data_IF_656044890658
#
_entry.id   IF_656044890658
#
_cell.length_a   1.000
_cell.length_b   1.000
_cell.length_c   1.000
_cell.angle_alpha   90.00
_cell.angle_beta   90.00
_cell.angle_gamma   90.00
#
_symmetry.space_group_name_H-M   'P 1'
#
loop_
_entity.id
_entity.type
_entity.pdbx_description
1 polymer ?
#
# COMPACT_ATOMS: atom_id res chain seq x y z
N UNK A 1 40.31 -16.07 -56.25
CA UNK A 1 40.94 -14.78 -55.25
C UNK A 1 39.49 -14.01 -54.73
N UNK A 2 39.06 -14.67 -53.52
CA UNK A 2 38.92 -12.98 -52.49
C UNK A 2 38.26 -12.29 -52.92
N UNK A 3 36.79 -11.99 -52.37
CA UNK A 3 36.32 -12.07 -51.13
C UNK A 3 34.97 -11.57 -51.36
N UNK A 4 34.13 -12.44 -49.98
CA UNK A 4 33.28 -11.72 -48.79
C UNK A 4 31.98 -10.55 -49.31
N UNK A 5 30.94 -10.07 -49.23
CA UNK A 5 29.93 -10.71 -48.12
C UNK A 5 28.59 -10.16 -48.07
N UNK A 6 28.07 -11.36 -48.23
CA UNK A 6 26.24 -11.19 -48.04
C UNK A 6 26.06 -10.26 -46.91
N UNK A 7 25.48 -9.15 -46.90
CA UNK A 7 24.74 -8.51 -46.42
C UNK A 7 23.45 -8.81 -45.56
N UNK A 8 23.42 -9.53 -44.22
CA UNK A 8 21.94 -9.80 -43.36
C UNK A 8 22.77 -9.56 -42.18
N UNK A 9 22.10 -7.77 -42.18
CA UNK A 9 21.80 -7.57 -40.59
C UNK A 9 20.22 -8.00 -40.22
N UNK A 10 20.24 -9.23 -40.27
CA UNK A 10 19.19 -10.03 -39.18
C UNK A 10 19.12 -9.02 -38.22
N UNK A 11 18.71 -7.92 -37.75
CA UNK A 11 19.16 -7.31 -36.46
C UNK A 11 17.92 -7.55 -35.27
N UNK A 12 17.25 -8.90 -35.28
CA UNK A 12 16.45 -8.90 -34.48
C UNK A 12 16.57 -7.99 -33.03
N UNK A 13 15.96 -6.62 -33.54
CA UNK A 13 15.69 -5.42 -32.42
C UNK A 13 14.46 -6.06 -31.64
N UNK A 14 14.41 -7.16 -30.56
CA UNK A 14 13.26 -7.58 -29.82
C UNK A 14 14.04 -6.11 -28.70
N UNK A 15 12.84 -5.09 -28.73
CA UNK A 15 12.38 -4.53 -27.97
C UNK A 15 11.12 -4.84 -27.11
N UNK A 16 11.95 -5.06 -25.86
CA UNK A 16 11.01 -5.97 -24.20
C UNK A 16 10.03 -4.38 -24.33
N UNK A 17 9.10 -4.28 -24.48
CA UNK A 17 8.51 -3.15 -23.54
C UNK A 17 8.25 -4.43 -22.09
N UNK A 18 8.85 -3.91 -20.90
CA UNK A 18 8.86 -3.60 -19.95
C UNK A 18 7.70 -3.21 -19.40
N UNK A 19 6.35 -3.59 -20.04
CA UNK A 19 4.79 -2.36 -18.76
C UNK A 19 5.75 -2.85 -17.28
N UNK A 20 6.15 -2.35 -16.36
CA UNK A 20 5.82 -1.62 -15.14
C UNK A 20 4.35 -1.29 -14.76
N UNK A 21 4.00 -2.56 -14.65
CA UNK A 21 2.59 -2.28 -13.67
C UNK A 21 2.83 -2.22 -13.00
N UNK A 22 2.79 -0.58 -12.30
CA UNK A 22 3.22 -0.27 -10.71
C UNK A 22 2.20 -0.77 -10.33
N UNK A 23 2.03 -1.75 -9.61
CA UNK A 23 1.07 -2.88 -7.91
C UNK A 23 1.36 -0.96 -7.76
N UNK A 24 -0.32 -1.01 -7.35
CA UNK A 24 -0.68 0.40 -6.76
C UNK A 24 -0.13 0.14 -5.10
N UNK A 25 0.38 1.11 -4.35
CA UNK A 25 0.74 0.49 -3.11
C UNK A 25 -0.71 -0.31 -2.10
N UNK A 26 -0.53 -1.71 -2.25
CA UNK A 26 -1.55 -2.47 -2.09
C UNK A 26 -1.25 -2.62 -0.65
N UNK A 27 -2.44 -2.70 0.50
CA UNK A 27 -2.27 -3.68 1.57
C UNK A 27 -1.85 -5.41 1.52
N UNK A 28 -0.81 -5.23 2.24
CA UNK A 28 -0.11 -6.63 1.50
C UNK A 28 -1.29 -7.55 2.62
N UNK A 29 -1.43 -6.58 3.80
CA UNK A 29 -2.56 -7.34 4.89
C UNK A 29 -3.36 -6.20 4.55
N UNK A 30 -4.73 -6.57 4.15
CA UNK A 30 -5.83 -5.28 4.78
C UNK A 30 -5.92 -5.65 6.65
N UNK A 31 -6.62 -4.00 6.35
CA UNK A 31 -6.94 -3.74 7.44
C UNK A 31 -8.17 -4.72 8.01
N UNK A 32 -7.52 -5.49 9.14
CA UNK A 32 -8.77 -6.32 10.14
C UNK A 32 -10.24 -5.96 10.61
N UNK A 33 -10.92 -5.46 10.32
CA UNK A 33 -12.23 -4.83 10.55
C UNK A 33 -11.82 -5.31 12.50
N UNK A 34 -11.52 -5.01 13.68
CA UNK A 34 -11.78 -5.32 14.79
C UNK A 34 -12.85 -4.54 15.65
N UNK A 35 -13.66 -5.27 15.73
CA UNK A 35 -15.34 -5.29 16.55
C UNK A 35 -14.50 -4.52 18.01
N UNK A 36 -14.87 -3.52 18.28
CA UNK A 36 -14.26 -2.56 20.25
C UNK A 36 -15.34 -2.09 20.58
N UNK A 37 -15.34 -2.46 21.37
CA UNK A 37 -16.65 -1.88 22.75
C UNK A 37 -16.85 -0.59 22.49
N UNK A 38 -17.66 -0.25 22.42
CA UNK A 38 -18.29 1.26 22.61
C UNK A 38 -17.29 2.48 23.91
N UNK A 39 -16.43 3.02 23.79
CA UNK A 39 -16.11 3.71 24.30
C UNK A 39 -15.12 3.22 24.71
N UNK A 40 -14.22 2.26 23.82
CA UNK A 40 -13.23 1.23 23.89
C UNK A 40 -11.96 2.00 23.34
N UNK A 41 -10.77 1.41 23.37
CA UNK A 41 -9.81 1.94 22.42
C UNK A 41 -9.68 0.37 21.68
N UNK A 42 -9.63 1.07 20.65
CA UNK A 42 -9.19 0.10 18.96
C UNK A 42 -7.55 0.10 18.42
N UNK A 43 -6.88 -1.24 18.28
CA UNK A 43 -5.79 -1.30 17.61
C UNK A 43 -5.88 -1.70 16.52
N UNK A 44 -5.78 -1.14 15.25
CA UNK A 44 -5.83 -1.68 14.11
C UNK A 44 -4.55 -1.84 13.43
N UNK A 45 -4.14 -2.97 13.08
CA UNK A 45 -3.00 -3.38 12.44
C UNK A 45 -2.90 -3.91 10.44
N UNK A 46 -1.81 -3.31 10.04
CA UNK A 46 -2.13 -3.17 8.82
C UNK A 46 -0.51 -3.38 7.96
N UNK A 47 -0.46 -4.35 7.13
CA UNK A 47 0.59 -4.48 6.34
C UNK A 47 0.64 -4.52 4.65
N UNK A 48 1.93 -3.32 4.61
CA UNK A 48 1.97 -2.98 2.91
C UNK A 48 2.80 -3.70 2.48
N UNK A 49 2.47 -3.51 0.92
CA UNK A 49 3.54 -4.47 0.15
C UNK A 49 4.69 -3.75 0.11
N UNK A 50 4.44 -2.22 0.09
CA UNK A 50 6.19 -1.35 0.02
C UNK A 50 6.35 -0.95 1.48
N UNK A 51 7.07 -0.65 1.64
CA UNK A 51 7.67 -0.07 2.85
C UNK A 51 7.91 1.67 2.48
N UNK A 52 7.57 2.20 3.72
CA UNK A 52 7.25 3.67 3.22
C UNK A 52 6.69 4.49 2.35
N UNK A 53 5.22 3.34 2.20
CA UNK A 53 3.70 3.85 1.74
C UNK A 53 2.89 4.38 2.43
N UNK A 54 2.74 5.74 1.48
CA UNK A 54 1.13 6.66 3.01
C UNK A 54 0.20 5.59 2.79
N UNK A 55 -0.31 5.73 4.39
CA UNK A 55 -1.48 5.18 4.96
C UNK A 55 -2.25 6.20 4.96
N UNK A 56 -3.63 6.27 4.29
CA UNK A 56 -4.41 6.83 4.66
C UNK A 56 -5.78 5.93 5.67
N UNK A 57 -5.51 6.49 6.68
CA UNK A 57 -6.94 5.60 7.70
C UNK A 57 -8.57 6.50 7.35
N UNK A 58 -9.67 5.57 7.16
CA UNK A 58 -10.69 6.23 7.07
C UNK A 58 -11.76 5.08 7.85
N UNK A 59 -12.71 5.45 8.19
CA UNK A 59 -13.69 4.84 9.07
C UNK A 59 -15.12 5.39 8.40
N UNK A 60 -15.44 4.15 7.10
CA UNK A 60 -16.56 4.56 6.31
C UNK A 60 -15.95 5.46 5.37
N UNK A 61 -16.88 6.74 5.41
CA UNK A 61 -16.39 7.78 4.34
C UNK A 61 -15.07 8.75 4.97
N UNK A 62 -15.28 8.67 6.63
CA UNK A 62 -14.55 9.84 7.01
C UNK A 62 -12.98 9.40 7.18
N UNK A 63 -12.22 10.41 6.51
CA UNK A 63 -11.18 10.19 6.69
C UNK A 63 -10.45 10.26 8.09
N UNK A 64 -9.68 9.31 8.87
CA UNK A 64 -8.85 9.66 9.81
C UNK A 64 -7.69 10.57 9.79
N UNK A 65 -7.63 11.35 10.96
CA UNK A 65 -5.61 11.90 11.45
C UNK A 65 -5.44 11.60 12.31
N UNK A 66 -4.06 11.72 12.31
CA UNK A 66 -3.30 11.58 13.32
C UNK A 66 -2.99 12.60 14.72
N UNK A 67 -3.98 12.41 15.49
CA UNK A 67 -3.99 13.59 16.96
C UNK A 67 -4.13 12.56 18.28
N UNK A 68 -5.46 13.67 19.62
CA UNK A 68 -5.47 12.89 20.74
C UNK A 68 -6.87 11.97 20.31
N UNK A 69 -7.62 12.11 19.78
CA UNK A 69 -8.20 10.76 19.58
C UNK A 69 -7.65 9.38 18.64
N UNK A 70 -6.79 9.34 17.64
CA UNK A 70 -6.25 8.68 16.71
C UNK A 70 -4.35 8.69 16.79
N UNK A 71 -4.04 7.95 16.98
CA UNK A 71 -2.32 7.69 17.14
C UNK A 71 -1.97 6.58 16.01
N UNK A 72 -1.47 7.33 15.04
CA UNK A 72 -1.01 6.19 13.95
C UNK A 72 0.47 6.07 13.42
N UNK A 73 0.37 4.78 13.47
CA UNK A 73 2.49 4.23 13.72
C UNK A 73 2.95 3.98 12.46
N UNK A 74 3.51 3.85 11.79
CA UNK A 74 4.06 3.11 10.65
C UNK A 74 6.04 2.88 10.96
N UNK A 75 6.27 1.75 10.89
CA UNK A 75 6.89 0.87 10.75
C UNK A 75 7.25 0.18 9.40
N UNK A 76 8.09 0.83 8.75
CA UNK A 76 8.51 0.15 7.67
C UNK A 76 7.68 0.01 6.53
N UNK A 77 7.30 -1.76 6.51
CA UNK A 77 5.85 -2.15 5.65
C UNK A 77 4.39 -2.66 6.80
N UNK A 78 4.22 -2.01 8.34
CA UNK A 78 3.67 -2.32 9.38
C UNK A 78 2.90 -1.21 9.45
N UNK A 79 1.81 -0.75 9.41
CA UNK A 79 0.82 0.53 9.84
C UNK A 79 0.38 -0.17 10.87
N UNK A 80 -0.01 1.19 12.51
CA UNK A 80 -0.58 0.72 13.34
C UNK A 80 -1.68 1.64 13.68
N UNK A 81 -2.77 1.86 14.00
CA UNK A 81 -3.80 2.88 14.17
C UNK A 81 -4.71 2.58 15.22
N UNK A 82 -3.99 3.22 16.14
CA UNK A 82 -4.95 3.17 18.01
C UNK A 82 -6.05 4.48 17.98
N UNK A 83 -7.35 3.99 18.00
CA UNK A 83 -8.32 4.79 17.92
C UNK A 83 -9.10 4.60 19.37
N UNK A 84 -8.92 5.89 20.35
CA UNK A 84 -8.85 5.77 21.57
C UNK A 84 -10.74 6.52 21.87
N UNK A 85 -11.39 5.83 23.23
CA UNK A 85 -12.89 6.35 22.82
C UNK A 85 -13.77 6.31 21.99
N UNK A 86 -13.57 4.92 21.56
CA UNK A 86 -14.87 4.93 20.42
C UNK A 86 -16.32 5.49 20.72
N UNK A 87 -16.67 6.85 20.17
CA UNK A 87 -17.99 7.76 20.16
C UNK A 87 -19.07 6.62 19.00
N UNK A 88 -19.76 5.83 20.42
CA UNK A 88 -20.88 6.06 19.67
C UNK A 88 -21.73 6.44 18.82
N UNK A 89 -20.77 7.67 17.82
CA UNK A 89 -21.24 8.54 17.36
C UNK A 89 -21.54 8.12 15.18
N UNK A 90 -21.52 6.94 15.04
CA UNK A 90 -21.92 6.14 13.60
C UNK A 90 -22.40 4.82 14.09
N UNK A 91 -23.51 4.93 13.99
CA UNK A 91 -24.86 3.71 13.97
C UNK A 91 -25.59 3.87 12.39
#
# INVERSE_FOLDING_TARGET
PSTSFSPSPSCSRSKSHFYFIALPALFKQELQDTEAEEGGTVTLRCELTKPKAPVEWRKGDVTLYPGLKHEMKQQGCAAELVIYDLEVEDS
#
